data_IF_313159455656
#
_entry.id   IF_313159455656
#
_cell.length_a   1.000
_cell.length_b   1.000
_cell.length_c   1.000
_cell.angle_alpha   90.00
_cell.angle_beta   90.00
_cell.angle_gamma   90.00
#
_symmetry.space_group_name_H-M   'P 1'
#
loop_
_entity.id
_entity.type
_entity.pdbx_description
1 polymer ?
#
# COMPACT_ATOMS: atom_id res chain seq x y z
N UNK A 1 -44.92 -12.21 3.86
CA UNK A 1 -44.52 -11.44 2.70
C UNK A 1 -44.44 -10.33 3.18
N UNK A 2 -43.38 -9.76 3.84
CA UNK A 2 -42.66 -7.84 3.95
C UNK A 2 -41.27 -8.12 3.30
N UNK A 3 -40.94 -7.90 2.28
CA UNK A 3 -39.66 -7.55 2.04
C UNK A 3 -39.55 -5.99 2.45
N UNK A 4 -38.88 -6.31 3.14
CA UNK A 4 -38.39 -4.74 3.80
C UNK A 4 -37.22 -4.14 2.54
N UNK A 5 -37.82 -2.93 2.38
CA UNK A 5 -37.09 -2.30 1.28
C UNK A 5 -35.97 -1.76 2.57
N UNK A 6 -35.15 -2.39 2.31
CA UNK A 6 -33.89 -1.82 2.62
C UNK A 6 -33.18 -0.65 2.15
N UNK A 7 -33.25 0.63 2.48
CA UNK A 7 -32.89 1.91 1.74
C UNK A 7 -31.53 2.12 1.39
N UNK A 8 -31.15 1.65 -0.15
CA UNK A 8 -30.19 1.97 -0.37
C UNK A 8 -28.97 2.79 -0.43
N UNK A 9 -28.15 3.27 1.07
CA UNK A 9 -27.74 3.96 1.28
C UNK A 9 -26.75 3.83 0.13
N UNK A 10 -26.74 5.11 -0.79
CA UNK A 10 -25.67 5.01 -2.03
C UNK A 10 -24.41 5.62 -1.50
N UNK A 11 -23.27 4.59 -1.36
CA UNK A 11 -22.14 4.38 -1.05
C UNK A 11 -21.48 5.45 -1.66
N UNK A 12 -20.50 6.54 -0.75
CA UNK A 12 -19.74 7.84 -0.94
C UNK A 12 -18.57 7.62 -1.09
N UNK A 13 -17.36 8.09 -1.90
CA UNK A 13 -16.06 7.80 -2.72
C UNK A 13 -15.32 8.26 -1.78
N UNK A 14 -14.32 7.60 -0.75
CA UNK A 14 -13.11 7.72 -0.08
C UNK A 14 -12.15 8.32 -0.47
N UNK A 15 -12.15 9.83 -0.25
CA UNK A 15 -11.43 11.40 -0.80
C UNK A 15 -9.64 10.39 -0.15
N UNK A 16 -8.88 10.91 -1.54
CA UNK A 16 -7.54 10.74 -1.27
C UNK A 16 -6.83 11.43 -0.42
N UNK A 17 -5.55 11.62 -0.28
CA UNK A 17 -4.50 12.42 1.03
C UNK A 17 -5.05 12.84 1.95
N UNK A 18 -5.24 11.85 3.24
CA UNK A 18 -5.58 12.16 4.06
C UNK A 18 -4.42 12.61 5.44
N UNK A 19 -4.19 13.83 5.50
CA UNK A 19 -3.24 14.76 5.75
C UNK A 19 -2.49 13.90 6.99
N UNK A 20 -3.20 13.29 7.82
CA UNK A 20 -2.59 12.62 8.88
C UNK A 20 -2.04 11.18 9.11
N UNK A 21 -2.38 10.57 8.13
CA UNK A 21 -1.83 9.19 7.53
C UNK A 21 -0.33 9.56 7.84
N UNK A 22 0.16 8.49 8.92
CA UNK A 22 1.41 8.35 8.90
C UNK A 22 2.37 7.34 7.87
N UNK A 23 3.37 7.80 7.09
CA UNK A 23 3.87 6.95 6.12
C UNK A 23 4.61 6.51 6.65
N UNK A 24 5.12 5.52 6.37
CA UNK A 24 6.36 4.33 6.83
C UNK A 24 7.40 4.73 6.25
N UNK A 25 8.35 4.86 6.63
CA UNK A 25 9.80 5.25 5.84
C UNK A 25 11.08 4.33 6.28
N UNK A 26 11.69 4.05 5.32
CA UNK A 26 12.76 3.64 5.70
C UNK A 26 14.22 4.12 5.31
N UNK A 27 15.10 4.64 5.75
CA UNK A 27 15.96 5.92 5.17
C UNK A 27 17.67 4.65 5.22
N UNK A 28 18.49 4.52 4.05
CA UNK A 28 19.88 4.37 3.93
C UNK A 28 20.53 5.50 3.37
N UNK A 29 21.29 5.75 4.39
CA UNK A 29 21.40 7.46 3.99
C UNK A 29 22.88 7.39 3.38
N UNK A 30 23.41 6.35 3.46
CA UNK A 30 24.85 5.93 2.77
C UNK A 30 24.64 5.94 1.13
N UNK A 31 23.35 5.28 0.79
CA UNK A 31 22.97 5.29 -0.55
C UNK A 31 22.16 6.21 -0.87
N UNK A 32 21.39 7.33 0.22
CA UNK A 32 20.96 8.70 -0.58
C UNK A 32 19.73 7.89 -0.82
N UNK A 33 19.02 6.48 0.06
CA UNK A 33 18.05 6.29 -0.60
C UNK A 33 16.57 5.66 0.83
N UNK A 34 15.95 6.58 -0.01
CA UNK A 34 14.54 6.00 0.64
C UNK A 34 13.30 5.64 0.25
N UNK A 35 12.86 3.98 1.13
CA UNK A 35 11.36 3.49 0.82
C UNK A 35 10.79 3.90 1.35
N UNK A 36 9.31 4.49 0.86
CA UNK A 36 7.94 4.33 1.24
C UNK A 36 7.63 2.87 1.19
N UNK A 37 6.84 2.33 2.51
CA UNK A 37 6.57 1.29 2.77
C UNK A 37 5.02 1.44 2.52
N UNK A 38 4.63 0.66 1.55
CA UNK A 38 2.93 0.65 1.36
C UNK A 38 2.53 -1.34 1.91
N UNK A 39 1.96 -1.12 2.61
CA UNK A 39 1.35 -2.71 3.27
C UNK A 39 0.51 -3.19 1.85
N UNK A 40 0.76 -4.42 2.07
CA UNK A 40 0.32 -5.71 0.98
C UNK A 40 1.32 -5.59 -0.24
N UNK A 41 1.74 -4.38 -0.66
CA UNK A 41 2.98 -4.09 -1.88
C UNK A 41 3.99 -4.20 -1.51
N UNK A 42 4.79 -5.92 -1.13
CA UNK A 42 6.03 -5.84 -0.90
C UNK A 42 6.62 -5.21 0.43
N UNK A 43 5.56 -4.79 1.04
CA UNK A 43 6.36 -4.18 1.88
C UNK A 43 7.77 -4.75 2.88
N UNK A 44 7.09 -5.93 3.57
CA UNK A 44 8.12 -6.89 3.91
C UNK A 44 9.54 -7.07 3.59
N UNK A 45 9.38 -7.45 2.30
CA UNK A 45 10.29 -7.90 1.83
C UNK A 45 11.52 -6.42 0.90
N UNK A 46 10.64 -5.43 0.86
CA UNK A 46 11.40 -3.77 1.09
C UNK A 46 12.18 -3.36 2.70
N UNK A 47 11.53 -3.81 3.53
CA UNK A 47 11.82 -3.61 4.81
C UNK A 47 12.94 -4.48 4.82
N UNK A 48 13.29 -6.18 4.63
CA UNK A 48 14.58 -6.71 4.28
C UNK A 48 15.49 -6.37 3.55
N UNK A 49 15.26 -5.65 2.15
CA UNK A 49 16.02 -5.71 1.32
C UNK A 49 16.93 -3.94 1.92
N UNK A 50 16.33 -3.24 2.39
CA UNK A 50 16.71 -1.73 2.65
C UNK A 50 17.44 -2.21 4.13
N UNK A 51 17.11 -3.38 5.04
CA UNK A 51 17.90 -3.48 5.53
C UNK A 51 18.78 -3.97 5.84
N UNK A 52 19.40 -5.00 4.64
CA UNK A 52 20.63 -5.48 4.32
C UNK A 52 21.60 -4.37 4.03
N UNK A 53 20.90 -3.40 3.11
CA UNK A 53 21.60 -1.95 3.01
C UNK A 53 21.80 -1.12 3.47
N UNK A 54 21.55 -1.36 5.09
CA UNK A 54 21.59 -0.60 6.02
C UNK A 54 22.46 -1.04 6.81
N UNK A 55 22.68 -2.38 7.15
CA UNK A 55 23.70 -2.73 7.93
C UNK A 55 23.83 -4.44 7.52
N UNK A 56 24.80 -4.52 6.46
CA UNK A 56 25.08 -5.48 5.61
C UNK A 56 25.53 -7.01 6.72
N UNK A 57 26.82 -6.61 7.25
CA UNK A 57 27.20 -7.23 8.19
C UNK A 57 26.63 -8.12 9.27
N UNK A 58 25.39 -7.42 9.95
CA UNK A 58 24.45 -7.72 10.68
C UNK A 58 23.39 -8.70 10.04
N UNK A 59 23.07 -8.36 8.88
CA UNK A 59 22.04 -8.71 8.46
C UNK A 59 22.62 -10.50 7.68
N UNK A 60 23.78 -10.41 7.49
CA UNK A 60 24.37 -11.50 6.75
C UNK A 60 24.76 -12.67 7.74
N UNK A 61 25.60 -12.38 8.85
CA UNK A 61 25.83 -13.02 9.90
C UNK A 61 24.59 -13.62 10.96
N UNK A 62 23.29 -13.10 11.13
CA UNK A 62 22.13 -13.36 11.32
C UNK A 62 21.74 -14.47 10.84
N UNK A 63 22.01 -14.48 9.34
CA UNK A 63 21.84 -15.38 8.46
C UNK A 63 20.33 -15.58 8.23
N UNK A 64 19.78 -13.80 8.06
CA UNK A 64 18.48 -13.47 7.59
C UNK A 64 18.01 -13.56 6.56
N UNK A 65 16.21 -14.53 6.44
CA UNK A 65 16.33 -14.42 5.09
C UNK A 65 14.94 -13.23 4.80
N UNK A 66 14.79 -12.77 3.23
CA UNK A 66 13.37 -11.58 2.95
C UNK A 66 12.51 -12.38 3.48
N UNK A 67 11.95 -13.08 4.02
CA UNK A 67 10.34 -14.14 4.08
C UNK A 67 10.28 -13.89 5.47
N UNK A 68 11.35 -13.76 6.28
CA UNK A 68 11.73 -13.63 7.80
C UNK A 68 10.80 -12.26 8.10
N UNK A 69 9.82 -11.99 9.28
CA UNK A 69 9.05 -10.94 10.04
C UNK A 69 9.63 -10.49 11.39
N UNK A 70 11.32 -11.03 11.42
CA UNK A 70 11.98 -10.87 12.20
C UNK A 70 11.48 -10.46 13.61
N UNK A 71 11.73 -11.44 14.52
CA UNK A 71 11.08 -11.45 15.85
C UNK A 71 12.29 -10.99 16.80
N UNK A 72 13.46 -10.90 16.90
CA UNK A 72 14.15 -10.31 17.77
C UNK A 72 15.26 -9.37 17.10
N UNK A 73 15.94 -8.32 18.12
CA UNK A 73 16.30 -7.82 18.30
C UNK A 73 17.29 -7.11 17.04
N UNK A 74 16.68 -6.30 16.22
CA UNK A 74 16.97 -5.75 15.15
C UNK A 74 18.31 -5.00 15.37
N UNK A 75 19.24 -4.53 14.60
CA UNK A 75 19.89 -3.17 14.33
C UNK A 75 19.35 -2.51 13.15
N UNK A 76 18.48 -3.04 12.38
CA UNK A 76 17.29 -1.91 12.21
C UNK A 76 16.09 -2.34 11.99
N UNK A 77 15.86 -1.52 13.00
CA UNK A 77 14.39 -1.63 13.54
C UNK A 77 13.67 -0.13 12.83
N UNK A 78 12.48 -0.92 11.79
CA UNK A 78 11.29 0.17 11.18
C UNK A 78 10.87 0.95 12.04
N UNK A 79 10.89 0.95 13.37
CA UNK A 79 10.23 1.54 14.50
C UNK A 79 11.25 2.42 15.22
N UNK A 80 12.84 2.61 14.85
CA UNK A 80 13.73 3.44 14.89
C UNK A 80 13.18 4.97 13.78
N UNK A 81 12.33 5.93 14.91
CA UNK A 81 12.20 7.13 13.66
C UNK A 81 13.31 7.89 13.40
N UNK A 82 14.23 7.84 14.39
CA UNK A 82 15.53 8.77 14.52
C UNK A 82 16.48 8.45 13.65
N UNK A 83 16.61 6.86 13.17
CA UNK A 83 17.72 5.62 12.60
C UNK A 83 16.55 5.07 11.34
N UNK A 84 17.10 3.54 11.27
CA UNK A 84 16.29 3.09 9.44
C UNK A 84 14.86 3.55 9.34
N UNK A 85 14.02 3.56 10.49
CA UNK A 85 12.37 3.53 10.31
C UNK A 85 11.95 5.39 9.85
N UNK A 86 13.36 6.24 9.98
CA UNK A 86 12.64 7.71 9.64
C UNK A 86 13.14 7.82 8.71
N UNK A 87 12.15 9.25 8.43
CA UNK A 87 12.45 10.08 7.22
C UNK A 87 13.84 10.80 7.55
N UNK A 88 15.30 10.75 7.09
CA UNK A 88 15.94 11.25 7.78
C UNK A 88 16.13 13.00 7.19
N UNK A 89 15.88 13.79 8.42
CA UNK A 89 15.79 15.72 8.59
C UNK A 89 16.50 15.83 7.47
N UNK A 90 17.86 15.82 7.04
CA UNK A 90 18.75 16.02 6.23
C UNK A 90 18.69 15.30 4.16
N UNK A 91 17.61 14.67 4.68
CA UNK A 91 16.93 14.03 3.14
C UNK A 91 16.18 14.42 2.55
N UNK A 92 14.94 15.18 3.18
CA UNK A 92 13.71 15.56 3.49
C UNK A 92 13.51 16.49 1.88
N UNK A 93 14.47 17.36 2.12
CA UNK A 93 14.65 18.20 0.72
C UNK A 93 15.78 18.38 0.05
N UNK A 94 16.63 17.23 -0.18
CA UNK A 94 17.67 16.84 -0.64
C UNK A 94 17.00 16.27 -2.34
N UNK A 95 16.89 16.98 -3.43
CA UNK A 95 16.44 16.54 -4.80
C UNK A 95 17.89 14.95 -4.98
N UNK A 96 18.89 15.48 -3.94
CA UNK A 96 19.81 13.61 -4.27
C UNK A 96 19.04 12.63 -3.72
N UNK A 97 18.22 12.64 -2.59
CA UNK A 97 17.82 11.69 -2.21
C UNK A 97 16.38 10.94 -3.48
N UNK A 98 16.63 9.44 -3.46
CA UNK A 98 16.21 8.88 -4.63
C UNK A 98 15.43 8.10 -3.45
N UNK A 99 13.84 8.37 -3.71
CA UNK A 99 12.45 7.44 -3.27
C UNK A 99 12.20 6.79 -4.04
N UNK A 100 11.55 5.72 -3.29
CA UNK A 100 11.10 4.74 -4.36
C UNK A 100 9.99 4.33 -3.14
N UNK A 101 8.97 3.21 -3.86
CA UNK A 101 7.82 2.93 -3.36
C UNK A 101 7.22 1.71 -4.31
N UNK A 102 7.05 0.65 -3.96
CA UNK A 102 6.30 -0.21 -4.53
C UNK A 102 4.73 -0.45 -4.30
N UNK A 103 3.45 -0.72 -5.10
CA UNK A 103 2.54 -0.26 -5.19
C UNK A 103 1.44 -1.56 -6.04
N UNK A 104 0.49 -2.35 -5.93
CA UNK A 104 0.16 -3.22 -6.34
C UNK A 104 -1.15 -2.60 -6.54
N UNK A 105 -2.05 -2.95 -7.74
CA UNK A 105 -3.78 -3.20 -7.93
C UNK A 105 -4.33 -3.25 -6.77
N UNK A 106 -5.19 -1.89 -6.44
CA UNK A 106 -5.65 -2.03 -5.45
C UNK A 106 -7.11 -3.17 -4.91
N UNK A 107 -7.42 -4.45 -6.14
CA UNK A 107 -8.46 -4.87 -6.30
C UNK A 107 -7.47 -6.24 -5.68
N UNK A 108 -6.28 -6.75 -5.94
CA UNK A 108 -4.91 -7.16 -6.06
C UNK A 108 -4.84 -7.23 -4.43
N UNK A 109 -4.59 -5.89 -3.85
CA UNK A 109 -3.78 -5.75 -2.88
C UNK A 109 -5.12 -6.12 -1.55
N UNK A 110 -6.09 -5.55 -1.98
CA UNK A 110 -7.37 -5.82 -0.94
C UNK A 110 -7.53 -7.29 -0.90
N UNK A 111 -7.22 -8.80 -1.90
CA UNK A 111 -7.41 -9.80 -2.50
C UNK A 111 -6.36 -10.24 -1.03
N UNK A 112 -4.53 -9.81 -1.13
CA UNK A 112 -3.39 -9.81 -0.59
C UNK A 112 -3.85 -10.00 0.87
N UNK A 113 -4.95 -8.39 1.22
CA UNK A 113 -4.77 -8.02 2.58
C UNK A 113 -6.11 -9.45 3.37
N UNK A 114 -7.28 -9.75 2.55
CA UNK A 114 -8.11 -10.50 3.04
C UNK A 114 -7.55 -12.05 3.41
N UNK A 115 -6.69 -12.42 2.26
CA UNK A 115 -6.06 -13.86 2.80
C UNK A 115 -4.91 -13.87 3.30
N UNK A 116 -4.26 -12.64 3.97
CA UNK A 116 -3.30 -13.13 4.93
C UNK A 116 -3.76 -12.60 6.42
N UNK A 117 -4.29 -10.98 6.95
CA UNK A 117 -4.97 -11.12 7.76
C UNK A 117 -6.33 -11.86 8.26
N UNK A 118 -7.46 -12.14 6.91
CA UNK A 118 -8.52 -12.65 7.47
C UNK A 118 -8.40 -13.92 7.44
N UNK A 119 -8.05 -15.04 6.60
CA UNK A 119 -8.02 -16.12 6.35
C UNK A 119 -6.57 -17.29 7.46
N UNK A 120 -5.40 -16.20 7.28
CA UNK A 120 -4.15 -16.26 7.87
C UNK A 120 -4.12 -16.20 9.22
N UNK A 121 -4.02 -14.97 9.67
CA UNK A 121 -4.09 -14.44 10.82
C UNK A 121 -5.20 -14.47 11.62
N UNK A 122 -6.82 -14.93 11.50
CA UNK A 122 -7.77 -15.02 11.40
C UNK A 122 -8.12 -13.48 12.34
N UNK A 123 -7.68 -12.34 11.90
CA UNK A 123 -8.66 -10.80 12.03
C UNK A 123 -8.84 -10.38 10.68
N UNK A 124 -10.08 -10.40 11.33
CA UNK A 124 -11.19 -10.12 9.80
C UNK A 124 -12.43 -9.51 10.28
N UNK A 125 -12.04 -8.25 11.01
CA UNK A 125 -13.18 -7.13 11.32
C UNK A 125 -14.08 -7.41 11.81
N UNK A 126 -14.18 -8.88 12.54
CA UNK A 126 -15.32 -9.42 13.13
C UNK A 126 -16.52 -10.53 12.10
N UNK A 127 -16.03 -10.44 10.67
CA UNK A 127 -16.27 -10.97 9.72
C UNK A 127 -16.00 -12.52 9.93
N UNK A 128 -17.46 -13.49 9.45
CA UNK A 128 -16.87 -15.06 9.01
C UNK A 128 -15.89 -14.88 8.11
N UNK A 129 -15.03 -16.15 7.91
CA UNK A 129 -13.68 -15.81 7.04
C UNK A 129 -14.23 -16.21 5.37
N UNK A 130 -15.15 -16.40 5.29
CA UNK A 130 -15.68 -16.75 4.04
C UNK A 130 -16.35 -15.13 3.16
N UNK A 131 -16.86 -14.59 4.20
CA UNK A 131 -17.61 -13.29 4.05
C UNK A 131 -17.06 -12.27 3.56
N UNK A 132 -16.51 -12.42 2.12
CA UNK A 132 -15.56 -10.63 1.54
C UNK A 132 -16.48 -9.92 1.72
N UNK A 133 -18.06 -9.55 1.45
CA UNK A 133 -19.28 -8.61 1.63
C UNK A 133 -19.15 -7.70 2.68
N UNK A 134 -19.13 -8.68 4.17
CA UNK A 134 -19.02 -7.93 5.51
C UNK A 134 -17.51 -7.70 5.48
N UNK A 135 -16.56 -8.39 4.99
CA UNK A 135 -15.15 -7.94 5.19
C UNK A 135 -14.93 -6.41 4.64
N UNK A 136 -15.49 -6.39 3.21
CA UNK A 136 -15.01 -4.96 2.28
C UNK A 136 -16.20 -3.94 3.25
N UNK A 137 -17.37 -4.52 3.39
CA UNK A 137 -18.32 -3.18 3.74
C UNK A 137 -17.57 -2.64 5.64
N UNK A 138 -16.91 -2.95 6.42
CA UNK A 138 -16.61 -2.94 7.28
C UNK A 138 -15.12 -2.27 7.24
N UNK A 139 -13.98 -2.47 6.12
CA UNK A 139 -13.16 -1.81 5.40
C UNK A 139 -13.79 -0.16 4.92
N UNK A 140 -14.63 -0.27 4.40
CA UNK A 140 -15.47 1.20 3.27
C UNK A 140 -15.92 1.78 5.07
N UNK A 141 -17.10 1.31 5.73
CA UNK A 141 -16.95 2.25 7.08
C UNK A 141 -16.28 2.85 7.94
N UNK A 142 -14.90 1.85 8.16
CA UNK A 142 -14.39 2.31 8.87
C UNK A 142 -13.24 3.71 8.30
N UNK A 143 -12.68 3.15 7.11
CA UNK A 143 -12.15 4.18 6.37
C UNK A 143 -12.87 5.47 5.91
N UNK A 144 -14.42 5.22 6.05
CA UNK A 144 -15.50 6.53 5.37
C UNK A 144 -15.31 7.26 6.86
N UNK A 145 -15.47 6.79 8.11
CA UNK A 145 -15.18 7.45 9.05
C UNK A 145 -14.04 8.68 9.87
N UNK A 146 -13.04 6.99 9.38
CA UNK A 146 -11.59 8.54 8.83
C UNK A 146 -11.67 9.37 7.90
N UNK A 147 -11.97 8.97 6.44
CA UNK A 147 -11.85 10.21 5.68
C UNK A 147 -13.08 11.68 6.37
N UNK A 148 -13.94 11.38 7.05
CA UNK A 148 -14.79 12.65 7.47
C UNK A 148 -13.90 13.25 8.74
N UNK A 149 -13.02 12.11 8.76
CA UNK A 149 -12.35 12.90 10.82
C UNK A 149 -13.19 12.88 12.02
N UNK A 150 -14.02 11.49 11.76
CA UNK A 150 -14.91 10.93 13.05
C UNK A 150 -13.73 9.82 13.21
N UNK A 151 -12.72 9.58 12.74
CA UNK A 151 -12.18 8.49 13.33
C UNK A 151 -10.91 9.02 13.46
N UNK A 152 -10.11 8.63 14.09
CA UNK A 152 -8.69 9.11 14.11
C UNK A 152 -8.16 7.55 13.76
N UNK A 153 -7.03 7.90 13.19
CA UNK A 153 -6.41 6.53 13.14
C UNK A 153 -4.96 6.82 13.43
N UNK A 154 -5.50 6.27 14.85
CA UNK A 154 -4.40 6.16 16.61
C UNK A 154 -3.17 5.45 15.88
N UNK A 155 -2.53 5.68 16.75
CA UNK A 155 -1.08 4.82 16.66
C UNK A 155 -1.11 3.89 17.91
N UNK A 156 -1.93 3.68 18.82
CA UNK A 156 -2.66 3.04 19.39
C UNK A 156 -2.75 1.22 18.80
N UNK A 157 -2.19 0.64 19.14
CA UNK A 157 -2.55 -0.78 18.53
C UNK A 157 -3.19 -1.65 19.08
N UNK A 158 -5.10 -0.83 18.57
CA UNK A 158 -5.79 -1.58 18.83
C UNK A 158 -6.21 -2.62 17.22
N UNK A 159 -6.59 -3.95 17.44
CA UNK A 159 -7.09 -4.42 16.37
C UNK A 159 -7.13 -3.57 15.05
N UNK A 160 -8.59 -2.56 15.79
CA UNK A 160 -9.29 -1.88 14.57
C UNK A 160 -8.28 -1.12 13.38
N UNK A 161 -7.47 -0.29 14.10
CA UNK A 161 -6.74 0.48 13.69
C UNK A 161 -5.68 -0.02 13.04
N UNK A 162 -5.12 -1.32 13.45
CA UNK A 162 -4.03 -2.26 12.60
C UNK A 162 -4.26 -2.33 11.40
N UNK A 163 -5.40 -3.04 11.22
CA UNK A 163 -6.80 -3.53 10.06
C UNK A 163 -6.59 -2.22 9.00
N UNK A 164 -7.17 -1.32 9.40
CA UNK A 164 -7.31 0.07 8.23
C UNK A 164 -6.17 0.31 7.86
N UNK A 165 -4.87 0.12 8.80
CA UNK A 165 -3.59 0.64 7.98
C UNK A 165 -3.27 -0.43 6.97
N UNK A 166 -3.67 -1.70 7.20
CA UNK A 166 -3.33 -3.28 6.01
C UNK A 166 -4.53 -2.45 4.65
N UNK A 167 -5.97 -1.84 4.81
CA UNK A 167 -6.86 -1.54 3.87
C UNK A 167 -6.64 -0.47 3.12
N UNK A 168 -6.03 0.79 3.64
CA UNK A 168 -6.07 2.23 3.05
C UNK A 168 -5.43 2.17 1.83
N UNK A 169 -6.58 3.35 0.94
CA UNK A 169 -5.98 3.66 -0.36
C UNK A 169 -4.91 3.85 -0.69
N UNK A 170 -4.15 3.58 -1.70
CA UNK A 170 -2.41 4.14 -2.09
C UNK A 170 -2.07 5.48 -2.03
N UNK A 171 -3.28 6.27 -2.34
CA UNK A 171 -3.51 7.44 -2.00
C UNK A 171 -3.46 8.28 -1.00
N UNK A 172 -3.21 6.99 0.32
CA UNK A 172 -3.60 8.12 1.74
C UNK A 172 -2.04 7.97 2.30
N UNK A 173 -1.15 6.83 1.52
CA UNK A 173 0.28 6.66 2.17
C UNK A 173 1.40 7.85 1.59
N UNK A 174 2.71 8.10 1.66
CA UNK A 174 3.74 8.02 1.12
C UNK A 174 3.74 10.00 0.98
N UNK A 175 2.74 10.59 1.15
CA UNK A 175 2.44 11.67 1.11
C UNK A 175 2.25 12.14 -0.18
N UNK A 176 1.58 11.46 -1.29
CA UNK A 176 1.74 11.43 -2.70
C UNK A 176 1.17 12.49 -3.02
N UNK A 177 0.24 13.40 -2.41
CA UNK A 177 -0.32 14.72 -2.67
C UNK A 177 1.13 15.59 -2.93
N UNK A 178 1.99 15.60 -2.02
CA UNK A 178 3.48 16.35 -2.34
C UNK A 178 4.15 15.96 -3.10
N UNK A 179 4.35 14.57 -3.28
CA UNK A 179 5.70 13.87 -3.53
C UNK A 179 5.31 12.82 -4.22
N UNK A 180 4.32 12.61 -5.14
CA UNK A 180 4.44 11.64 -6.27
C UNK A 180 5.37 11.88 -7.30
N UNK A 181 5.69 12.95 -7.41
CA UNK A 181 6.49 13.22 -8.93
C UNK A 181 7.72 13.00 -8.70
N UNK A 182 8.57 12.57 -7.29
CA UNK A 182 9.87 12.63 -6.73
C UNK A 182 10.07 10.94 -6.23
N UNK A 183 9.19 10.32 -6.25
CA UNK A 183 9.06 8.74 -6.19
C UNK A 183 9.38 8.03 -7.39
N UNK A 184 10.09 7.18 -7.64
CA UNK A 184 10.38 5.71 -8.53
C UNK A 184 9.06 5.16 -8.20
N UNK A 185 7.91 4.77 -8.75
CA UNK A 185 6.64 3.96 -8.44
C UNK A 185 7.18 2.89 -9.38
N UNK A 186 7.00 1.38 -8.96
CA UNK A 186 7.25 -0.04 -8.90
C UNK A 186 6.14 -0.35 -8.57
N UNK A 187 4.99 -0.72 -9.71
CA UNK A 187 3.96 -1.42 -9.68
C UNK A 187 4.02 -3.05 -9.74
N UNK A 188 3.55 -4.10 -8.44
CA UNK A 188 3.80 -5.43 -8.66
C UNK A 188 2.53 -5.93 -8.92
N UNK A 189 2.84 -7.08 -9.71
CA UNK A 189 1.58 -7.76 -9.67
C UNK A 189 1.28 -8.60 -8.96
N UNK A 190 0.74 -9.68 -9.28
CA UNK A 190 0.15 -10.89 -8.17
C UNK A 190 1.34 -12.30 -8.62
N UNK A 191 1.43 -12.50 -9.84
CA UNK A 191 3.00 -13.77 -10.11
C UNK A 191 4.10 -13.44 -10.31
N UNK A 192 4.79 -14.46 -10.39
CA UNK A 192 6.12 -13.80 -10.31
C UNK A 192 6.60 -13.07 -11.27
N UNK A 193 6.26 -13.42 -12.80
CA UNK A 193 6.36 -13.11 -13.61
C UNK A 193 6.05 -11.17 -13.99
N UNK A 194 4.99 -10.91 -13.14
CA UNK A 194 4.35 -9.61 -13.25
C UNK A 194 5.34 -8.78 -12.19
N UNK A 195 6.53 -9.51 -11.16
CA UNK A 195 7.69 -8.56 -10.62
C UNK A 195 9.17 -8.39 -11.08
N UNK A 196 8.91 -8.73 -12.73
CA UNK A 196 10.57 -8.90 -12.95
C UNK A 196 10.67 -7.30 -13.43
N UNK A 197 9.37 -7.09 -14.08
CA UNK A 197 9.95 -5.49 -14.45
C UNK A 197 9.77 -4.39 -13.16
N UNK A 198 9.40 -4.22 -12.47
CA UNK A 198 9.09 -3.91 -10.89
C UNK A 198 10.54 -3.74 -10.06
N UNK A 199 11.20 -4.94 -10.23
CA UNK A 199 12.36 -5.84 -8.87
C UNK A 199 13.49 -5.29 -10.24
N UNK A 200 13.65 -5.27 -11.74
CA UNK A 200 14.64 -4.84 -12.28
C UNK A 200 14.33 -3.31 -12.31
N UNK A 201 13.26 -2.61 -12.30
CA UNK A 201 13.68 -0.61 -12.02
C UNK A 201 14.81 -0.84 -10.68
N UNK A 202 14.18 -1.65 -9.74
CA UNK A 202 14.49 -1.49 -8.35
C UNK A 202 15.95 -1.37 -7.97
N UNK A 203 16.67 -2.63 -9.21
CA UNK A 203 17.98 -3.43 -9.23
C UNK A 203 18.90 -2.32 -9.99
N UNK A 204 18.17 -1.59 -10.93
CA UNK A 204 19.17 0.09 -11.88
C UNK A 204 18.75 0.89 -10.80
N UNK A 205 17.92 1.25 -9.82
CA UNK A 205 18.18 2.28 -8.87
C UNK A 205 19.28 2.11 -8.38
N UNK A 206 19.05 0.41 -7.20
CA UNK A 206 20.37 0.41 -7.06
C UNK A 206 21.80 0.73 -7.13
N UNK A 207 22.29 0.11 -8.57
CA UNK A 207 23.24 0.30 -9.13
C UNK A 207 23.59 1.71 -9.53
N UNK A 208 22.77 3.06 -9.97
CA UNK A 208 23.12 3.80 -9.86
C UNK A 208 23.40 4.87 -8.60
N UNK A 209 23.15 4.15 -7.22
CA UNK A 209 23.46 4.63 -6.27
C UNK A 209 24.68 3.68 -5.41
N UNK A 210 25.06 3.18 -6.28
CA UNK A 210 26.80 2.76 -6.47
C UNK A 210 26.19 1.34 -5.15
N UNK A 211 25.46 0.75 -4.96
CA UNK A 211 24.96 -0.44 -4.12
C UNK A 211 26.29 -1.64 -4.43
N UNK A 212 27.09 -2.09 -3.95
CA UNK A 212 28.04 -3.42 -4.12
C UNK A 212 27.26 -4.42 -4.93
N UNK A 213 27.74 -4.60 -5.68
CA UNK A 213 27.27 -5.90 -6.64
C UNK A 213 26.47 -7.09 -5.96
N UNK A 214 27.05 -7.70 -5.02
CA UNK A 214 26.80 -8.70 -3.95
C UNK A 214 25.51 -8.59 -3.19
N UNK A 215 25.19 -7.41 -2.52
CA UNK A 215 23.69 -7.00 -2.29
C UNK A 215 23.00 -6.88 -3.26
N UNK A 216 23.55 -6.26 -4.55
CA UNK A 216 22.14 -5.99 -5.67
C UNK A 216 21.61 -7.36 -5.78
N UNK A 217 22.97 -8.05 -6.62
CA UNK A 217 22.71 -9.96 -6.46
C UNK A 217 21.65 -10.50 -5.71
N UNK A 218 22.00 -10.68 -4.32
CA UNK A 218 21.15 -11.08 -3.43
C UNK A 218 19.67 -10.45 -3.09
N UNK A 219 19.90 -9.12 -3.39
CA UNK A 219 18.48 -8.53 -3.51
C UNK A 219 17.17 -9.15 -4.52
N UNK A 220 17.84 -8.84 -5.89
CA UNK A 220 17.28 -9.41 -7.31
C UNK A 220 16.62 -11.04 -6.94
N UNK A 221 17.89 -11.64 -6.54
CA UNK A 221 17.64 -13.28 -5.91
C UNK A 221 16.13 -13.57 -5.71
N UNK A 222 16.64 -13.10 -3.80
CA UNK A 222 15.14 -12.74 -3.06
C UNK A 222 14.05 -12.52 -3.69
N UNK A 223 14.15 -11.26 -4.04
CA UNK A 223 12.67 -10.16 -4.70
C UNK A 223 12.18 -11.27 -5.33
N UNK A 224 13.02 -12.32 -6.53
CA UNK A 224 12.67 -12.73 -7.97
C UNK A 224 11.73 -14.09 -7.17
N UNK A 225 12.43 -15.01 -6.28
CA UNK A 225 12.09 -16.35 -5.82
C UNK A 225 11.54 -16.16 -4.88
N UNK A 226 11.57 -15.44 -3.74
CA UNK A 226 11.22 -16.04 -2.15
C UNK A 226 9.66 -15.07 -2.04
N UNK A 227 8.90 -16.12 -1.54
CA UNK A 227 7.55 -15.73 -0.97
C UNK A 227 7.69 -15.77 0.60
N UNK A 228 6.83 -14.40 1.11
CA UNK A 228 6.73 -14.07 2.59
C UNK A 228 6.09 -15.32 2.64
N UNK A 229 6.10 -16.00 4.02
CA UNK A 229 5.15 -16.30 4.67
C UNK A 229 4.17 -16.69 4.52
N UNK A 230 2.76 -15.20 4.52
CA UNK A 230 1.67 -15.51 3.76
C UNK A 230 1.54 -14.99 2.52
N UNK A 231 2.61 -15.55 1.39
CA UNK A 231 2.24 -15.43 -0.09
C UNK A 231 1.42 -16.41 -0.21
N UNK A 232 0.22 -15.99 -1.23
CA UNK A 232 -0.83 -16.36 -1.55
C UNK A 232 -0.91 -16.78 -2.65
N UNK A 233 -0.12 -16.51 -4.02
CA UNK A 233 -0.18 -16.32 -5.15
C UNK A 233 -0.49 -17.22 -6.02
N UNK A 234 -0.27 -18.30 -6.00
CA UNK A 234 -0.81 -19.63 -6.08
C UNK A 234 -1.92 -20.30 -5.39
N UNK A 235 -2.15 -19.60 -4.49
CA UNK A 235 -3.23 -20.94 -3.76
C UNK A 235 -4.78 -20.73 -4.06
N UNK A 236 -5.37 -22.26 -3.93
CA UNK A 236 -6.46 -22.17 -4.24
C UNK A 236 -7.62 -21.00 -3.76
N UNK A 237 -7.35 -20.51 -2.39
CA UNK A 237 -8.03 -19.70 -1.81
C UNK A 237 -7.78 -18.20 -2.36
N UNK A 238 -6.76 -17.98 -3.20
CA UNK A 238 -6.67 -16.61 -4.12
C UNK A 238 -7.28 -16.93 -5.40
N UNK A 239 -7.65 -18.18 -6.00
CA UNK A 239 -8.13 -17.89 -7.12
C UNK A 239 -9.36 -17.96 -6.89
N UNK A 240 -9.88 -18.61 -5.05
CA UNK A 240 -11.69 -18.50 -4.83
C UNK A 240 -11.56 -16.85 -4.25
N UNK A 241 -10.79 -16.41 -3.93
CA UNK A 241 -11.01 -14.98 -3.34
C UNK A 241 -11.23 -14.06 -4.83
N UNK A 242 -10.30 -14.19 -5.85
CA UNK A 242 -10.58 -13.51 -6.71
C UNK A 242 -11.55 -13.42 -7.80
N UNK A 243 -12.43 -14.85 -8.05
CA UNK A 243 -13.81 -15.59 -8.72
C UNK A 243 -14.54 -14.41 -7.81
N UNK A 244 -14.46 -15.09 -6.73
CA UNK A 244 -15.98 -13.89 -5.71
C UNK A 244 -15.71 -12.30 -5.69
N UNK A 245 -14.69 -11.89 -6.29
CA UNK A 245 -14.14 -10.65 -6.33
C UNK A 245 -15.38 -10.27 -7.92
N UNK A 246 -14.95 -11.29 -8.75
CA UNK A 246 -14.63 -10.60 -9.94
C UNK A 246 -16.67 -11.19 -10.26
N UNK A 247 -16.95 -11.91 -9.90
CA UNK A 247 -18.77 -12.55 -9.91
C UNK A 247 -19.44 -11.77 -9.37
N UNK A 248 -19.08 -10.68 -8.03
CA UNK A 248 -20.03 -10.37 -7.17
C UNK A 248 -20.28 -8.38 -7.13
N UNK A 249 -20.86 -7.96 -7.68
CA UNK A 249 -20.77 -7.06 -8.30
C UNK A 249 -21.08 -6.05 -7.09
N UNK A 250 -21.96 -6.24 -5.96
CA UNK A 250 -21.77 -5.09 -4.44
C UNK A 250 -20.58 -4.96 -3.87
N UNK A 251 -19.38 -6.14 -3.57
CA UNK A 251 -18.34 -6.20 -3.41
C UNK A 251 -17.69 -5.67 -4.23
N UNK A 252 -17.77 -5.50 -5.42
CA UNK A 252 -16.45 -4.47 -6.30
C UNK A 252 -17.08 -3.40 -6.03
N UNK A 253 -18.52 -2.66 -6.17
CA UNK A 253 -19.11 -1.64 -5.81
C UNK A 253 -18.41 -0.59 -4.62
N UNK A 254 -18.49 -1.69 -3.68
CA UNK A 254 -17.33 -1.26 -2.11
C UNK A 254 -15.97 -1.05 -2.63
N UNK A 255 -15.38 -1.92 -3.69
CA UNK A 255 -13.96 -1.66 -3.91
C UNK A 255 -13.61 -0.51 -5.27
N UNK A 256 -14.60 -0.01 -5.74
CA UNK A 256 -14.75 1.12 -6.66
C UNK A 256 -14.17 2.13 -5.49
N UNK A 257 -15.41 2.29 -5.01
CA UNK A 257 -15.83 3.77 -3.50
C UNK A 257 -14.55 3.66 -2.97
N UNK A 258 -13.96 3.00 -2.41
CA UNK A 258 -12.83 2.61 -1.59
C UNK A 258 -11.50 3.19 -2.13
N UNK A 259 -11.38 2.60 -3.41
CA UNK A 259 -9.79 3.02 -4.35
C UNK A 259 -10.01 3.42 -5.37
N UNK A 260 -11.18 4.46 -5.95
CA UNK A 260 -11.32 5.31 -7.00
C UNK A 260 -10.33 5.79 -7.77
N UNK A 261 -9.89 6.41 -6.48
CA UNK A 261 -8.84 7.78 -6.49
C UNK A 261 -7.29 6.98 -6.57
N UNK A 262 -7.41 6.08 -6.06
CA UNK A 262 -5.68 5.04 -6.33
C UNK A 262 -5.90 5.71 -8.02
N UNK A 263 -6.55 5.03 -8.73
CA UNK A 263 -7.08 4.99 -10.74
C UNK A 263 -6.58 6.16 -10.75
N UNK A 264 -6.72 7.02 -10.58
CA UNK A 264 -7.10 8.36 -10.81
C UNK A 264 -5.87 8.68 -10.73
N UNK A 265 -5.46 9.07 -9.57
CA UNK A 265 -3.57 9.23 -9.15
C UNK A 265 -2.71 8.69 -9.96
N UNK A 266 -2.63 7.39 -9.75
CA UNK A 266 -1.79 6.19 -10.34
C UNK A 266 -2.92 5.95 -11.96
N UNK A 267 -2.68 6.44 -13.13
CA UNK A 267 -2.89 6.27 -14.02
C UNK A 267 -2.21 4.94 -14.98
N UNK A 268 -1.14 4.69 -14.35
CA UNK A 268 -0.29 3.72 -14.76
C UNK A 268 -1.21 2.13 -14.17
N UNK A 269 -2.15 1.97 -13.24
CA UNK A 269 -2.74 1.06 -13.01
C UNK A 269 -3.82 0.53 -14.14
N UNK A 270 -4.04 -0.68 -14.43
CA UNK A 270 -5.07 -1.22 -15.41
C UNK A 270 -6.60 -0.69 -14.69
N UNK A 271 -7.43 -0.46 -15.74
CA UNK A 271 -8.78 -0.45 -15.50
C UNK A 271 -9.75 -0.79 -15.96
N UNK A 272 -9.39 -2.03 -16.84
CA UNK A 272 -10.21 -2.71 -17.61
C UNK A 272 -11.04 -3.87 -17.20
N UNK A 273 -11.06 -4.07 -15.75
CA UNK A 273 -11.42 -4.80 -14.82
C UNK A 273 -11.99 -3.97 -13.65
N UNK A 274 -12.35 -2.67 -13.88
CA UNK A 274 -13.19 -2.09 -13.33
C UNK A 274 -14.85 -2.22 -14.39
N UNK A 275 -15.81 -2.29 -13.23
CA UNK A 275 -17.52 -2.44 -13.49
C UNK A 275 -17.24 -0.42 -14.68
N UNK A 276 -18.36 -0.75 -15.43
CA UNK A 276 -18.56 0.78 -15.97
C UNK A 276 -19.24 1.22 -14.62
N UNK A 277 -19.06 2.98 -14.45
CA UNK A 277 -18.49 3.80 -15.16
C UNK A 277 -17.17 4.07 -15.00
N UNK A 278 -16.49 3.18 -13.68
CA UNK A 278 -15.30 3.60 -13.39
C UNK A 278 -13.97 3.27 -13.92
N UNK A 279 -14.55 2.42 -15.31
CA UNK A 279 -13.13 1.97 -16.04
C UNK A 279 -13.00 3.13 -17.27
N UNK A 280 -13.56 4.06 -17.73
CA UNK A 280 -13.72 4.65 -18.62
C UNK A 280 -13.08 6.04 -18.82
N UNK A 281 -11.99 5.80 -18.68
CA UNK A 281 -10.74 7.17 -18.81
C UNK A 281 -11.44 8.68 -19.49
N UNK A 282 -10.99 9.68 -19.06
CA UNK A 282 -11.83 11.02 -19.71
C UNK A 282 -13.47 11.16 -19.64
N UNK A 283 -13.85 10.14 -19.08
CA UNK A 283 -15.28 10.76 -18.86
C UNK A 283 -15.51 11.85 -18.51
N UNK A 284 -17.28 12.35 -18.45
CA UNK A 284 -17.46 13.20 -18.07
C UNK A 284 -17.61 13.06 -16.31
N UNK A 285 -17.91 11.88 -15.51
CA UNK A 285 -17.97 11.04 -14.36
C UNK A 285 -16.00 11.54 -14.17
N UNK A 286 -15.46 11.64 -15.11
CA UNK A 286 -13.52 11.14 -14.83
C UNK A 286 -13.32 12.70 -14.50
N UNK A 287 -13.48 13.73 -15.06
CA UNK A 287 -13.43 15.41 -15.33
C UNK A 287 -14.08 15.95 -13.93
N UNK A 288 -15.63 15.15 -13.84
CA UNK A 288 -16.13 15.68 -11.87
C UNK A 288 -15.09 15.05 -10.59
N UNK A 289 -14.53 14.02 -10.59
CA UNK A 289 -14.07 13.70 -9.76
C UNK A 289 -12.61 14.07 -9.81
N UNK A 290 -11.91 14.29 -10.83
CA UNK A 290 -10.73 14.79 -11.25
C UNK A 290 -10.51 17.08 -10.55
N UNK A 291 -11.83 17.47 -10.33
CA UNK A 291 -11.92 18.88 -10.31
C UNK A 291 -12.41 18.74 -8.81
N UNK A 292 -12.87 17.52 -8.29
CA UNK A 292 -13.63 17.58 -6.77
C UNK A 292 -11.81 17.14 -6.16
N UNK A 293 -10.88 16.38 -6.82
CA UNK A 293 -9.74 16.05 -6.15
C UNK A 293 -8.90 17.49 -5.85
N UNK A 294 -8.77 18.03 -7.35
CA UNK A 294 -8.04 19.31 -7.49
C UNK A 294 -8.38 20.24 -6.42
N UNK A 295 -9.98 20.38 -6.13
CA UNK A 295 -10.18 20.70 -5.08
C UNK A 295 -9.66 20.78 -3.70
N UNK A 296 -9.58 19.42 -3.76
CA UNK A 296 -10.03 19.09 -1.84
C UNK A 296 -8.43 19.35 -1.73
N UNK A 297 -7.68 18.86 -2.67
CA UNK A 297 -5.36 19.07 -2.74
C UNK A 297 -5.42 20.81 -2.43
N UNK A 298 -6.31 21.37 -3.17
CA UNK A 298 -5.66 23.05 -2.86
C UNK A 298 -6.19 23.43 -1.50
N UNK A 299 -7.53 23.14 -0.92
CA UNK A 299 -8.16 23.18 0.52
C UNK A 299 -7.28 22.45 1.16
N UNK A 300 -6.87 21.23 1.43
CA UNK A 300 -6.09 20.67 1.93
C UNK A 300 -4.61 21.48 2.32
N UNK A 301 -4.17 22.22 1.28
CA UNK A 301 -2.90 23.26 1.10
C UNK A 301 -3.17 24.41 1.63
N UNK A 302 -4.31 24.89 1.89
CA UNK A 302 -4.91 26.01 2.10
C UNK A 302 -4.93 25.69 3.98
N UNK A 303 -5.83 24.69 4.67
CA UNK A 303 -5.56 24.92 5.52
C UNK A 303 -4.24 24.07 6.30
N UNK A 304 -3.52 23.29 5.77
CA UNK A 304 -1.92 23.34 5.91
C UNK A 304 -1.10 25.04 6.48
N UNK A 305 -1.42 25.79 5.52
CA UNK A 305 -0.80 27.16 5.59
C UNK A 305 -1.77 28.02 7.27
N UNK A 306 -2.55 27.88 7.38
CA UNK A 306 -3.38 28.39 8.43
C UNK A 306 -2.82 27.97 10.08
N UNK A 307 -2.31 26.63 10.02
CA UNK A 307 -2.03 25.89 11.10
C UNK A 307 -0.31 25.96 11.47
N UNK A 308 0.07 26.91 10.59
CA UNK A 308 1.65 27.57 10.92
C UNK A 308 1.52 29.12 11.16
#
# INVERSE_FOLDING_TARGET
MAETEEQSEQLEFILPYMGNFRADYLTVPQYNLTACLYRKSMSQMTTNAMCLLYDPEHFLSGNHSFNETWKNERSCNPYDRNGFGGFAENLRNTSQNTRFVFIRDPFDRFISFYLDKCLHEKQCYNCEPEDLRCVVKNIYESLLKISKGEKQLESSFNNSTYMDMHATPTTWVCDFNKFRNVYYIMIIGSSFDERKEPISKFVEILKRKNVPEKYISKIQENLLTSETHHSTHNSEMRKRAEEKVRNDKILREYLHKLYFYDYLVFPEFDRSHLDSPYNMINSSFDEKYRKDYESIIKNQEYLSKLKN
#
